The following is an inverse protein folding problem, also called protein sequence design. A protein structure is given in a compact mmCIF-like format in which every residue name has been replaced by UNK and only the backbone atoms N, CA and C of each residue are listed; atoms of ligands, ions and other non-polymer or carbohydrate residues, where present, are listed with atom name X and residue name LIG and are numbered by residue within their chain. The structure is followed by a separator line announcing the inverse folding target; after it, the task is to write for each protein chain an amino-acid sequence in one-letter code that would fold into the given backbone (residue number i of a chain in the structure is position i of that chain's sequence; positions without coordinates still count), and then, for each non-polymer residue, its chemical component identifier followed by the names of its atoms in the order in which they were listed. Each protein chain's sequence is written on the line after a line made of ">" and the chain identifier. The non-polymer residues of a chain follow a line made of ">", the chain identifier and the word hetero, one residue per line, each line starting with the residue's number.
data_IF_764753247178
#
_entry.id   IF_764753247178
#
_cell.length_a   1.000
_cell.length_b   1.000
_cell.length_c   1.000
_cell.angle_alpha   90.00
_cell.angle_beta   90.00
_cell.angle_gamma   90.00
#
_symmetry.space_group_name_H-M   'P 1'
#
loop_
_entity.id
_entity.type
_entity.pdbx_description
1 polymer ?
#
# COMPACT_ATOMS: atom_id res chain seq x y z
N UNK A 1 -14.55 19.49 -7.50
CA UNK A 1 -14.78 18.92 -8.60
C UNK A 1 -13.91 17.61 -8.71
N UNK A 2 -14.09 16.40 -8.68
CA UNK A 2 -13.67 15.57 -8.90
C UNK A 2 -13.72 15.39 -9.68
N UNK A 3 -13.06 14.48 -11.40
CA UNK A 3 -14.11 13.46 -12.05
C UNK A 3 -14.02 12.73 -11.87
N UNK A 4 -15.14 11.80 -11.84
CA UNK A 4 -15.59 10.62 -11.12
C UNK A 4 -15.51 10.05 -12.38
N UNK A 5 -15.22 8.23 -11.88
CA UNK A 5 -15.03 7.17 -12.90
C UNK A 5 -16.53 7.70 -14.22
N UNK A 6 -15.81 7.64 -15.52
CA UNK A 6 -17.30 7.87 -16.22
C UNK A 6 -16.90 6.09 -17.36
N UNK A 7 -18.05 5.84 -17.00
CA UNK A 7 -18.25 4.11 -17.89
C UNK A 7 -19.21 4.20 -19.21
N UNK A 8 -18.64 4.02 -20.12
CA UNK A 8 -19.96 3.88 -21.20
C UNK A 8 -20.99 3.26 -20.60
N UNK A 9 -22.74 2.97 -20.68
CA UNK A 9 -23.41 2.24 -20.71
C UNK A 9 -23.93 1.66 -21.71
N UNK A 10 -23.84 1.83 -22.81
CA UNK A 10 -23.94 0.83 -24.12
C UNK A 10 -22.79 0.56 -24.31
N UNK A 11 -22.86 -1.04 -25.14
CA UNK A 11 -22.12 -2.15 -25.31
C UNK A 11 -21.17 -1.64 -26.90
N UNK A 12 -21.55 -0.47 -27.41
CA UNK A 12 -20.50 -0.18 -28.40
C UNK A 12 -21.51 0.83 -28.71
N UNK A 13 -20.85 1.76 -29.65
CA UNK A 13 -21.01 3.53 -30.36
C UNK A 13 -22.13 3.25 -31.42
N UNK A 14 -23.58 3.40 -31.27
CA UNK A 14 -24.74 3.24 -32.11
C UNK A 14 -25.39 1.82 -32.13
N UNK A 15 -25.27 1.59 -31.01
CA UNK A 15 -25.81 -0.06 -30.42
C UNK A 15 -27.68 0.31 -30.47
N UNK A 16 -27.92 2.03 -30.15
CA UNK A 16 -29.28 1.74 -30.32
C UNK A 16 -29.68 2.11 -31.18
N UNK A 17 -29.29 2.31 -32.78
CA UNK A 17 -29.48 2.27 -33.97
C UNK A 17 -30.84 1.15 -34.38
N UNK A 18 -30.60 -0.07 -33.99
CA UNK A 18 -30.78 -1.73 -33.82
C UNK A 18 -32.47 -1.50 -33.27
N UNK A 19 -32.61 -0.81 -32.50
CA UNK A 19 -33.72 -0.91 -31.34
C UNK A 19 -35.41 -0.75 -31.76
N UNK A 20 -35.97 -1.05 -31.76
CA UNK A 20 -37.38 -1.21 -31.94
C UNK A 20 -38.55 -0.85 -30.89
N UNK A 21 -39.43 -0.28 -30.95
CA UNK A 21 -40.41 0.11 -30.18
C UNK A 21 -40.62 -1.32 -29.44
N UNK A 22 -40.61 -1.47 -27.74
CA UNK A 22 -40.69 -2.21 -27.38
C UNK A 22 -39.95 -3.15 -26.86
N UNK A 23 -38.56 -2.79 -27.39
CA UNK A 23 -37.61 -3.69 -26.96
C UNK A 23 -37.09 -3.21 -25.53
N UNK A 24 -36.49 -3.86 -24.50
CA UNK A 24 -35.72 -3.75 -23.33
C UNK A 24 -34.35 -4.46 -23.09
N UNK A 25 -33.24 -3.24 -23.17
CA UNK A 25 -32.35 -2.99 -22.95
C UNK A 25 -32.19 -3.44 -21.54
N UNK A 26 -30.74 -4.13 -21.13
CA UNK A 26 -30.36 -4.44 -19.95
C UNK A 26 -28.63 -4.73 -20.31
N UNK A 27 -28.16 -3.45 -19.56
CA UNK A 27 -26.36 -3.80 -19.22
C UNK A 27 -25.88 -4.00 -17.77
N UNK A 28 -24.95 -4.36 -17.71
CA UNK A 28 -24.22 -4.34 -15.91
C UNK A 28 -22.55 -3.87 -16.79
N UNK A 29 -22.29 -2.67 -15.91
CA UNK A 29 -21.49 -2.65 -16.06
C UNK A 29 -20.40 -2.09 -14.72
N UNK A 30 -19.07 -2.25 -14.56
CA UNK A 30 -17.82 -2.32 -13.61
C UNK A 30 -17.72 -1.30 -13.06
N UNK A 31 -18.22 -0.07 -12.49
CA UNK A 31 -17.78 1.22 -12.03
C UNK A 31 -16.54 1.37 -11.47
N UNK A 32 -15.01 1.73 -11.96
CA UNK A 32 -14.05 1.49 -11.36
C UNK A 32 -14.45 2.47 -10.22
N UNK A 33 -13.60 2.33 -8.65
CA UNK A 33 -13.84 3.09 -7.46
C UNK A 33 -12.40 4.09 -7.97
N UNK A 34 -12.12 5.15 -7.72
CA UNK A 34 -11.14 6.33 -8.09
C UNK A 34 -10.04 5.74 -7.02
N UNK A 35 -8.53 5.41 -7.07
CA UNK A 35 -7.58 5.37 -5.76
C UNK A 35 -7.98 6.69 -5.05
N UNK A 36 -8.32 7.77 -5.62
CA UNK A 36 -8.43 8.55 -4.19
C UNK A 36 -9.62 9.03 -3.32
N UNK A 37 -10.58 7.82 -4.13
CA UNK A 37 -11.96 8.04 -3.14
C UNK A 37 -12.03 8.23 -1.53
N UNK A 38 -12.92 9.21 -1.18
CA UNK A 38 -12.55 9.06 0.07
C UNK A 38 -13.49 7.64 0.81
N UNK A 39 -14.57 7.03 0.28
CA UNK A 39 -15.27 6.49 0.72
C UNK A 39 -16.58 7.16 0.92
N UNK A 40 -17.24 6.17 1.75
CA UNK A 40 -18.96 6.35 2.28
C UNK A 40 -19.74 6.44 1.29
N UNK A 41 -21.32 7.25 1.76
CA UNK A 41 -22.06 7.61 0.83
C UNK A 41 -22.10 7.91 -0.21
N UNK A 42 -22.39 7.48 -1.79
CA UNK A 42 -22.15 7.96 -3.11
C UNK A 42 -23.34 8.30 -4.11
N UNK A 43 -23.50 8.92 -4.41
CA UNK A 43 -24.51 9.07 -5.75
C UNK A 43 -24.36 8.53 -7.12
N UNK A 44 -25.44 7.62 -7.60
CA UNK A 44 -24.51 7.01 -8.82
C UNK A 44 -25.79 7.73 -10.22
N UNK A 45 -25.07 8.52 -11.07
CA UNK A 45 -25.77 9.39 -12.16
C UNK A 45 -25.91 8.56 -12.84
N UNK A 46 -26.73 8.67 -14.07
CA UNK A 46 -26.70 8.07 -15.43
C UNK A 46 -26.53 9.52 -16.27
N UNK A 47 -25.62 9.84 -17.04
CA UNK A 47 -25.43 11.26 -18.08
C UNK A 47 -25.81 10.78 -19.55
N UNK A 48 -27.07 11.74 -19.91
CA UNK A 48 -27.62 11.63 -21.38
C UNK A 48 -27.65 12.86 -21.65
N UNK A 49 -26.22 13.20 -22.88
CA UNK A 49 -26.04 14.42 -22.94
C UNK A 49 -25.87 15.42 -22.27
N UNK A 50 -26.90 16.47 -22.01
CA UNK A 50 -26.86 17.46 -20.86
C UNK A 50 -27.45 17.07 -19.19
N UNK A 51 -28.53 15.78 -19.74
CA UNK A 51 -29.49 15.63 -19.15
C UNK A 51 -28.28 14.40 -17.85
N UNK A 52 -29.13 14.33 -16.32
CA UNK A 52 -28.69 14.09 -15.26
C UNK A 52 -29.67 12.72 -14.51
N UNK A 53 -29.32 11.30 -14.85
CA UNK A 53 -30.73 10.90 -13.99
C UNK A 53 -29.98 10.30 -12.79
N UNK A 54 -30.30 10.15 -11.58
CA UNK A 54 -30.28 9.45 -10.55
C UNK A 54 -30.29 8.24 -10.54
N UNK A 55 -29.02 7.16 -10.57
CA UNK A 55 -29.57 5.92 -10.69
C UNK A 55 -29.59 5.35 -9.18
N UNK A 56 -29.12 5.72 -7.94
CA UNK A 56 -29.49 5.61 -7.06
C UNK A 56 -28.26 6.09 -5.79
N UNK A 57 -27.49 5.08 -4.90
CA UNK A 57 -27.00 5.80 -3.77
C UNK A 57 -26.33 4.20 -3.23
N UNK A 58 -25.02 4.05 -3.87
CA UNK A 58 -24.26 2.92 -2.99
C UNK A 58 -23.44 3.14 -1.86
N UNK A 59 -22.82 2.65 -1.21
CA UNK A 59 -21.69 2.94 -0.34
C UNK A 59 -20.63 2.17 -0.76
N UNK A 60 -19.36 3.36 -0.75
CA UNK A 60 -17.96 2.91 -1.00
C UNK A 60 -17.31 2.32 0.06
N UNK A 61 -16.72 1.52 0.15
CA UNK A 61 -16.02 0.81 1.33
C UNK A 61 -14.94 0.69 1.28
N UNK A 62 -14.41 1.79 0.88
CA UNK A 62 -13.13 2.04 1.52
C UNK A 62 -12.83 3.06 3.05
N UNK A 63 -12.29 2.57 3.41
CA UNK A 63 -11.81 3.28 5.06
C UNK A 63 -10.31 4.06 5.13
N UNK A 64 -10.44 5.03 4.86
CA UNK A 64 -9.20 5.79 5.13
C UNK A 64 -8.27 6.31 6.68
N UNK A 65 -7.45 6.03 7.41
CA UNK A 65 -6.91 6.36 8.45
C UNK A 65 -5.80 7.28 8.50
N UNK A 66 -5.89 8.33 9.18
CA UNK A 66 -4.82 9.62 9.47
C UNK A 66 -4.40 9.89 10.72
N UNK A 67 -4.97 9.00 11.84
CA UNK A 67 -3.99 8.60 12.99
C UNK A 67 -3.09 7.48 13.29
N UNK A 68 -2.02 7.05 13.46
CA UNK A 68 -0.88 6.62 13.68
C UNK A 68 -2.00 5.37 15.11
N UNK A 69 -2.46 4.34 15.10
CA UNK A 69 -3.29 3.38 15.88
C UNK A 69 -1.65 3.58 17.27
N UNK A 70 -2.74 3.86 18.21
CA UNK A 70 -1.63 3.26 19.69
C UNK A 70 -1.11 2.23 20.12
N UNK A 71 -1.81 1.14 19.06
CA UNK A 71 -0.93 -0.13 19.18
C UNK A 71 0.54 -0.20 18.66
N UNK A 72 1.08 0.69 17.95
CA UNK A 72 1.87 0.90 17.00
C UNK A 72 3.14 1.20 17.73
N UNK A 73 4.15 0.99 17.64
CA UNK A 73 5.53 1.73 18.11
C UNK A 73 5.90 2.88 17.13
N UNK A 74 5.90 4.24 17.17
CA UNK A 74 5.91 5.54 16.71
C UNK A 74 7.24 5.90 16.15
N UNK A 75 7.65 5.80 14.89
CA UNK A 75 8.66 5.94 14.02
C UNK A 75 8.77 7.64 13.12
N UNK A 76 9.50 7.93 13.33
CA UNK A 76 9.81 9.01 12.47
C UNK A 76 10.84 9.12 11.82
N UNK A 77 10.69 8.51 10.53
CA UNK A 77 11.43 8.57 9.30
C UNK A 77 10.84 8.97 7.92
N UNK A 78 11.97 9.44 7.09
CA UNK A 78 11.08 10.51 5.70
C UNK A 78 11.70 9.86 5.02
N UNK A 79 11.06 9.11 3.85
CA UNK A 79 11.66 8.47 2.53
C UNK A 79 11.56 9.10 1.41
N UNK A 80 12.57 9.73 1.03
CA UNK A 80 12.24 11.17 -0.47
C UNK A 80 11.17 12.23 0.51
N UNK A 81 10.46 12.63 -0.38
CA UNK A 81 9.67 13.53 0.12
C UNK A 81 8.33 13.55 0.68
N UNK A 82 7.84 12.94 -0.29
CA UNK A 82 6.41 12.47 0.01
C UNK A 82 5.91 11.42 0.67
N UNK A 83 6.86 10.64 1.27
CA UNK A 83 6.68 9.39 2.38
C UNK A 83 7.12 9.40 3.60
N UNK A 84 6.26 8.89 4.65
CA UNK A 84 7.11 8.82 6.20
C UNK A 84 7.11 7.33 6.51
N UNK A 85 7.43 6.51 7.42
CA UNK A 85 7.72 5.40 7.92
C UNK A 85 6.95 5.82 9.48
N UNK A 86 6.33 5.88 9.86
CA UNK A 86 5.71 6.46 11.31
C UNK A 86 5.34 5.61 11.97
N UNK A 87 5.00 4.56 11.86
CA UNK A 87 4.97 3.29 13.20
C UNK A 87 5.59 2.06 12.41
N UNK A 88 5.73 1.01 13.52
CA UNK A 88 5.98 -0.34 13.63
C UNK A 88 5.03 -1.05 14.46
N UNK A 89 4.84 -2.13 14.21
CA UNK A 89 4.40 -3.28 15.09
C UNK A 89 5.20 -4.81 14.66
N UNK A 90 5.70 -4.97 15.62
CA UNK A 90 6.52 -6.49 15.41
C UNK A 90 6.25 -7.63 16.45
N UNK A 91 6.22 -8.61 16.62
CA UNK A 91 6.12 -9.35 17.19
C UNK A 91 7.25 -10.12 17.63
N UNK A 92 7.43 -9.91 19.27
CA UNK A 92 8.83 -9.93 20.20
C UNK A 92 8.71 -11.14 20.22
N UNK A 93 10.27 -11.50 20.74
CA UNK A 93 10.49 -13.09 20.98
C UNK A 93 12.01 -13.94 19.72
N UNK A 94 12.10 -14.77 20.06
CA UNK A 94 13.13 -16.01 19.72
C UNK A 94 12.35 -16.58 18.52
N UNK A 95 13.00 -17.25 17.01
CA UNK A 95 12.35 -17.52 15.61
C UNK A 95 13.50 -18.41 15.97
N UNK A 96 12.61 -19.84 15.44
CA UNK A 96 13.49 -21.10 15.11
C UNK A 96 13.74 -20.81 13.19
N UNK A 97 14.84 -21.38 12.80
CA UNK A 97 14.91 -21.58 11.33
C UNK A 97 13.68 -22.25 10.57
N UNK A 98 13.30 -21.70 9.57
CA UNK A 98 12.55 -22.21 8.94
C UNK A 98 11.07 -21.34 9.22
N UNK A 99 11.06 -20.76 10.39
CA UNK A 99 10.18 -19.90 11.28
C UNK A 99 9.59 -18.82 10.45
N UNK A 100 8.57 -17.63 10.52
CA UNK A 100 8.40 -16.48 9.81
C UNK A 100 8.62 -15.41 10.86
N UNK A 101 8.94 -14.50 10.29
CA UNK A 101 8.48 -12.92 11.22
C UNK A 101 7.58 -12.07 10.48
N UNK A 102 6.59 -11.96 11.25
CA UNK A 102 5.37 -10.93 11.36
C UNK A 102 5.54 -9.59 11.82
N UNK A 103 5.38 -8.39 10.44
CA UNK A 103 5.93 -7.04 10.91
C UNK A 103 4.30 -6.52 10.25
N UNK A 104 4.05 -5.10 10.51
CA UNK A 104 3.32 -4.18 10.78
C UNK A 104 4.25 -3.49 10.39
N UNK A 105 3.94 -2.42 9.26
CA UNK A 105 4.57 -1.23 8.87
C UNK A 105 3.21 0.04 8.89
N UNK A 106 3.32 1.16 9.45
CA UNK A 106 2.51 2.40 9.52
C UNK A 106 3.09 3.52 8.64
N UNK A 107 2.79 3.51 7.31
CA UNK A 107 3.17 4.15 6.75
C UNK A 107 2.54 5.78 6.63
N UNK A 108 2.73 6.97 6.23
CA UNK A 108 2.29 8.42 5.90
C UNK A 108 2.80 8.71 4.59
N UNK A 109 1.44 9.04 3.71
CA UNK A 109 2.02 10.36 2.45
C UNK A 109 1.75 11.52 2.98
N UNK A 110 3.10 12.14 3.07
CA UNK A 110 3.32 13.73 3.49
C UNK A 110 3.16 14.46 2.37
N UNK A 111 2.84 14.09 1.31
CA UNK A 111 1.72 14.96 0.17
C UNK A 111 1.27 13.79 -0.60
N UNK A 112 0.61 14.53 -2.28
CA UNK A 112 0.64 13.77 -3.43
C UNK A 112 2.04 12.34 -3.61
N UNK A 113 1.54 11.73 -3.92
CA UNK A 113 2.53 10.36 -3.88
C UNK A 113 1.96 10.10 -5.80
N UNK A 114 3.17 10.60 -6.76
CA UNK A 114 2.60 9.98 -8.03
C UNK A 114 3.31 9.06 -8.66
N UNK A 115 4.12 8.07 -7.87
CA UNK A 115 4.42 6.72 -8.20
C UNK A 115 4.27 5.77 -7.04
N UNK A 116 3.72 4.60 -7.77
CA UNK A 116 3.92 3.02 -6.89
C UNK A 116 5.31 2.68 -6.90
N UNK A 117 5.74 2.85 -5.34
CA UNK A 117 7.24 2.62 -5.15
C UNK A 117 6.82 1.17 -4.61
N UNK A 118 7.73 0.00 -4.40
CA UNK A 118 7.95 -0.99 -3.85
C UNK A 118 8.37 -1.27 -2.27
N UNK A 119 7.65 -2.16 -1.00
CA UNK A 119 8.77 -1.75 0.12
C UNK A 119 9.74 -3.15 -0.30
N UNK A 120 10.65 -3.01 0.23
CA UNK A 120 11.81 -4.17 0.37
C UNK A 120 11.65 -4.35 2.27
N UNK A 121 11.55 -5.86 2.69
CA UNK A 121 11.82 -5.92 4.06
C UNK A 121 13.11 -7.13 4.54
N UNK A 122 14.09 -6.83 4.78
CA UNK A 122 15.36 -7.96 5.08
C UNK A 122 15.35 -8.31 5.93
N UNK A 123 15.55 -9.62 6.31
CA UNK A 123 16.24 -10.20 7.27
C UNK A 123 17.49 -10.07 7.28
N UNK A 124 18.63 -9.42 8.17
CA UNK A 124 19.64 -9.37 7.90
C UNK A 124 20.17 -10.61 9.24
N UNK A 125 20.93 -11.11 9.10
CA UNK A 125 21.70 -12.19 10.24
C UNK A 125 22.70 -11.32 10.82
N UNK A 126 23.44 -12.29 11.77
CA UNK A 126 24.66 -12.18 12.28
C UNK A 126 26.08 -11.95 11.46
N UNK A 127 26.10 -13.16 10.31
CA UNK A 127 27.23 -12.81 9.15
C UNK A 127 26.91 -11.56 8.24
N UNK A 128 25.98 -10.94 8.70
CA UNK A 128 26.11 -9.66 7.70
C UNK A 128 25.20 -9.83 6.31
N UNK A 129 24.18 -11.09 6.11
CA UNK A 129 23.89 -11.90 4.91
C UNK A 129 22.37 -11.77 5.50
N UNK A 130 21.30 -11.40 3.97
CA UNK A 130 20.25 -11.31 4.16
C UNK A 130 19.20 -12.45 4.12
N UNK A 131 18.67 -13.72 5.30
CA UNK A 131 18.51 -14.55 5.22
C UNK A 131 17.10 -14.73 4.83
N UNK A 132 16.32 -13.33 4.81
CA UNK A 132 14.77 -14.12 4.28
C UNK A 132 14.53 -12.47 3.74
N UNK A 133 13.45 -12.30 2.83
CA UNK A 133 13.58 -10.70 2.19
C UNK A 133 11.94 -10.88 1.41
N UNK A 134 11.31 -9.75 1.50
CA UNK A 134 10.15 -9.48 0.64
C UNK A 134 10.37 -8.14 -0.12
N UNK A 135 9.28 -7.95 -1.26
CA UNK A 135 9.80 -7.03 -2.10
C UNK A 135 8.19 -7.44 -2.61
N UNK A 136 7.50 -6.02 -2.37
CA UNK A 136 5.84 -5.55 -2.99
C UNK A 136 5.57 -4.12 -2.85
N UNK A 137 4.42 -4.12 -3.77
CA UNK A 137 3.63 -2.93 -3.20
C UNK A 137 2.66 -3.15 -2.07
N UNK A 138 2.74 -1.49 -1.54
CA UNK A 138 1.89 -2.00 -0.18
C UNK A 138 0.31 -2.51 -0.19
N UNK A 139 -0.15 -3.45 0.55
CA UNK A 139 -0.83 -4.45 0.81
C UNK A 139 -1.20 -5.29 0.04
N UNK A 140 0.18 -5.87 -0.66
CA UNK A 140 -0.02 -6.73 -2.00
C UNK A 140 -0.60 -6.51 -3.44
N UNK A 141 -0.96 -4.59 -3.38
CA UNK A 141 -0.71 -3.90 -4.16
C UNK A 141 -2.13 -3.41 -4.81
N UNK A 142 -2.86 -3.64 -3.31
CA UNK A 142 -4.21 -3.36 -3.75
C UNK A 142 -4.09 -1.97 -3.08
N UNK A 143 -3.35 -1.29 -2.41
CA UNK A 143 -3.43 0.05 -2.26
C UNK A 143 -1.69 0.83 -2.49
N UNK A 144 -1.18 0.78 -3.67
CA UNK A 144 0.16 1.11 -3.92
C UNK A 144 0.25 2.96 -3.72
N UNK A 145 1.63 3.38 -3.34
CA UNK A 145 1.92 4.45 -3.07
C UNK A 145 0.70 5.65 -3.67
N UNK A 146 0.76 5.50 -4.87
CA UNK A 146 0.32 6.52 -5.71
C UNK A 146 -1.23 6.35 -5.28
N UNK A 147 -1.77 5.90 -4.29
CA UNK A 147 -3.48 5.66 -4.24
C UNK A 147 -3.18 6.49 -3.00
N UNK A 148 -2.75 7.11 -2.20
CA UNK A 148 -2.42 7.34 -0.66
C UNK A 148 -3.02 8.84 -1.07
N UNK A 149 -3.84 9.32 -0.11
CA UNK A 149 -4.60 10.26 0.32
C UNK A 149 -2.93 11.48 1.18
N UNK A 150 -2.58 12.64 1.13
CA UNK A 150 -1.78 13.79 1.58
C UNK A 150 -2.51 13.14 3.55
N UNK A 151 -1.72 12.62 3.89
CA UNK A 151 -1.90 12.55 5.47
C UNK A 151 -2.25 11.08 5.69
N UNK A 152 -2.87 10.21 4.78
CA UNK A 152 -3.23 9.25 5.32
C UNK A 152 -2.30 8.29 5.76
N UNK A 153 -2.74 7.34 6.80
CA UNK A 153 -1.55 6.34 7.61
C UNK A 153 -2.65 4.90 6.95
N UNK A 154 -0.84 4.41 6.65
CA UNK A 154 -1.53 2.93 5.32
C UNK A 154 -0.61 1.98 6.25
N UNK A 155 -1.75 1.24 7.13
CA UNK A 155 -0.94 -0.09 7.86
C UNK A 155 -0.68 -1.17 6.56
N UNK A 156 0.40 -1.54 6.42
CA UNK A 156 0.81 -2.77 6.00
C UNK A 156 1.50 -3.88 6.13
N UNK A 157 1.17 -5.18 6.04
CA UNK A 157 1.44 -6.11 6.65
C UNK A 157 2.36 -7.33 5.83
N UNK A 158 2.99 -7.74 6.89
CA UNK A 158 4.31 -8.27 5.69
C UNK A 158 4.45 -9.98 6.66
N UNK A 159 4.84 -10.90 6.03
CA UNK A 159 4.75 -11.97 6.37
C UNK A 159 6.61 -12.36 5.77
N UNK A 160 7.51 -12.71 6.37
CA UNK A 160 9.20 -12.46 5.87
C UNK A 160 9.78 -14.17 6.65
N UNK A 161 9.45 -15.02 5.64
CA UNK A 161 10.37 -16.55 6.37
C UNK A 161 11.51 -16.72 6.33
N UNK A 162 12.13 -17.01 7.49
CA UNK A 162 13.32 -17.67 7.68
C UNK A 162 13.69 -18.79 6.75
N UNK A 163 15.48 -19.18 6.43
CA UNK A 163 15.21 -20.46 6.00
C UNK A 163 15.56 -21.57 6.73
N UNK A 164 15.62 -22.74 6.45
CA UNK A 164 15.88 -23.72 7.43
C UNK A 164 17.13 -24.10 8.04
N UNK A 165 18.18 -23.61 7.41
CA UNK A 165 19.52 -23.33 7.96
C UNK A 165 19.82 -21.85 8.32
N UNK A 166 18.50 -21.28 8.60
CA UNK A 166 18.99 -19.69 9.00
C UNK A 166 20.18 -20.07 10.32
N UNK A 167 21.54 -19.41 10.52
CA UNK A 167 22.19 -19.38 10.96
C UNK A 167 21.63 -18.92 12.94
N UNK A 168 21.89 -19.43 13.82
CA UNK A 168 21.64 -18.81 15.30
C UNK A 168 22.36 -17.34 15.04
N UNK A 169 21.71 -16.70 16.25
CA UNK A 169 22.21 -15.14 16.34
C UNK A 169 21.14 -14.31 17.05
N UNK A 170 21.33 -12.99 16.54
CA UNK A 170 20.77 -11.27 16.11
C UNK A 170 20.49 -11.63 14.89
N UNK A 171 18.86 -10.71 14.27
CA UNK A 171 19.05 -10.30 13.08
C UNK A 171 18.29 -9.23 13.32
N UNK A 172 18.50 -8.42 12.45
CA UNK A 172 17.99 -6.84 12.41
C UNK A 172 16.56 -6.89 11.19
N UNK A 173 16.07 -6.12 11.25
CA UNK A 173 14.57 -6.46 10.27
C UNK A 173 15.28 -4.45 9.75
N UNK A 174 15.55 -4.74 8.15
CA UNK A 174 15.46 -3.62 7.27
C UNK A 174 14.79 -3.07 6.96
N UNK A 175 14.38 -2.14 6.38
CA UNK A 175 13.45 -1.73 5.33
C UNK A 175 13.00 -0.27 4.44
N UNK A 176 12.52 -0.48 3.89
CA UNK A 176 12.54 0.77 2.51
C UNK A 176 12.06 0.95 1.25
N UNK A 177 11.83 1.87 0.56
CA UNK A 177 10.96 2.03 -0.56
C UNK A 177 12.09 1.74 -1.67
N UNK A 178 11.46 1.30 -2.51
CA UNK A 178 12.68 1.72 -4.10
C UNK A 178 11.60 1.88 -5.65
N UNK A 179 11.74 2.70 -6.23
CA UNK A 179 11.00 2.71 -7.29
C UNK A 179 11.83 1.42 -8.32
N UNK A 180 10.14 0.40 -8.70
CA UNK A 180 10.36 -0.45 -9.65
C UNK A 180 10.55 -0.43 -10.88
N UNK A 181 10.64 0.89 -11.38
CA UNK A 181 11.04 0.90 -12.82
C UNK A 181 13.08 1.13 -12.77
N UNK A 182 13.69 1.68 -11.39
CA UNK A 182 14.87 1.25 -10.95
C UNK A 182 15.33 0.16 -9.71
N UNK A 183 15.51 -0.54 -9.74
CA UNK A 183 15.31 -1.57 -8.64
C UNK A 183 16.58 -1.00 -7.69
N UNK A 184 17.78 -0.47 -8.46
CA UNK A 184 18.66 -0.28 -7.29
C UNK A 184 18.77 1.43 -6.61
N UNK A 185 17.68 2.34 -7.18
CA UNK A 185 17.46 3.41 -6.74
C UNK A 185 16.36 3.02 -5.79
N UNK A 186 16.99 3.08 -4.66
CA UNK A 186 15.98 3.16 -2.96
C UNK A 186 15.68 4.79 -2.73
N UNK A 187 14.66 5.40 -2.21
CA UNK A 187 14.53 6.60 -1.66
C UNK A 187 15.18 6.96 -0.71
N UNK A 188 15.80 8.18 -0.79
CA UNK A 188 16.91 8.03 0.38
C UNK A 188 15.80 8.27 2.12
N UNK A 189 16.51 8.14 2.76
CA UNK A 189 15.72 7.52 3.94
C UNK A 189 16.86 8.78 5.09
N UNK A 190 15.83 9.26 5.78
CA UNK A 190 16.34 10.41 6.65
C UNK A 190 15.55 10.14 8.12
N UNK A 191 16.49 10.57 9.16
CA UNK A 191 15.76 10.61 10.70
C UNK A 191 15.23 11.82 11.01
N UNK A 192 15.01 12.13 12.37
CA UNK A 192 14.29 13.37 12.51
C UNK A 192 15.51 14.71 12.76
N UNK A 193 16.68 14.36 12.76
CA UNK A 193 17.27 15.13 12.83
C UNK A 193 18.24 15.42 11.03
N UNK A 194 17.33 14.95 10.39
CA UNK A 194 17.47 15.02 8.99
C UNK A 194 19.02 14.17 8.37
N UNK A 195 19.82 13.53 9.08
CA UNK A 195 20.81 12.39 8.69
C UNK A 195 20.07 11.57 7.83
N UNK A 196 20.67 11.12 6.69
CA UNK A 196 20.70 10.26 5.92
C UNK A 196 21.26 8.99 6.57
N UNK A 197 20.22 7.77 6.57
CA UNK A 197 20.83 6.69 7.08
C UNK A 197 21.55 5.80 5.84
N UNK A 198 22.03 4.71 6.04
CA UNK A 198 23.52 4.00 5.33
C UNK A 198 22.11 3.22 4.45
N UNK A 199 22.70 3.29 3.44
CA UNK A 199 21.79 2.17 2.05
C UNK A 199 20.74 2.24 1.82
N UNK A 200 20.06 3.43 2.76
CA UNK A 200 18.77 4.15 2.41
C UNK A 200 17.58 2.87 3.37
N UNK A 201 18.03 2.35 4.75
CA UNK A 201 16.91 0.99 4.73
C UNK A 201 17.30 1.57 6.11
N UNK A 202 15.94 1.62 6.92
CA UNK A 202 15.58 1.89 8.45
C UNK A 202 15.67 0.45 9.18
N UNK A 203 16.43 0.22 10.18
CA UNK A 203 16.40 -0.82 11.29
C UNK A 203 14.98 -0.19 11.91
N UNK A 204 14.15 -1.39 12.00
CA UNK A 204 12.77 -1.24 12.19
C UNK A 204 12.41 -2.39 13.69
N UNK A 205 13.71 -3.37 14.28
CA UNK A 205 13.39 -4.11 15.18
C UNK A 205 14.50 -5.08 14.92
N UNK A 206 14.41 -5.77 15.80
CA UNK A 206 15.52 -6.92 16.27
C UNK A 206 14.44 -8.26 16.49
N UNK A 207 15.12 -9.43 16.12
CA UNK A 207 15.16 -10.66 16.69
C UNK A 207 16.27 -11.68 17.17
N UNK A 208 16.12 -12.68 18.00
CA UNK A 208 16.75 -13.91 17.88
C UNK A 208 16.56 -15.01 17.04
N UNK A 209 17.37 -15.54 16.54
CA UNK A 209 17.09 -17.01 15.75
C UNK A 209 18.17 -18.26 17.05
N UNK A 210 17.05 -18.85 17.63
CA UNK A 210 18.03 -19.67 18.51
C UNK A 210 18.05 -21.16 18.08
N UNK A 211 19.00 -21.94 18.66
CA UNK A 211 19.27 -23.31 18.15
C UNK A 211 18.56 -24.23 18.53
N UNK A 212 18.04 -25.21 17.46
CA UNK A 212 17.20 -25.70 17.42
C UNK A 212 17.49 -27.31 19.06
#
# INVERSE_FOLDING_TARGET
>A
GEAGATVPLLPEPGATARWRVGDRYRTVTRLPIPPHAWGGETRVWAVAGEEQVALGRLRVAITRTFALPTTAAPLAYRLGEEIALVGVRQEEGSRRPGEAVSLVLYWRAEGEVNRSYKVFVHLVGPDGQIHGQVDRFPQEGRHPTDHWLPGEVVEDRYRVSLPADAPPGEYTILVGLYDPADPLARLPVRDLQGERLPHDAIPVGRFTVGQD
#
